data_IF_447445582872
#
_entry.id   IF_447445582872
#
_cell.length_a   1.000
_cell.length_b   1.000
_cell.length_c   1.000
_cell.angle_alpha   90.00
_cell.angle_beta   90.00
_cell.angle_gamma   90.00
#
_symmetry.space_group_name_H-M   'P 1'
#
loop_
_entity.id
_entity.type
_entity.pdbx_description
1 polymer ?
#
# COMPACT_ATOMS: atom_id res chain seq x y z
N UNK A 1 -17.74 -22.72 -15.67
CA UNK A 1 -16.92 -21.41 -15.71
C UNK A 1 -16.43 -21.24 -14.29
N UNK A 2 -15.13 -22.18 -14.49
CA UNK A 2 -14.10 -21.95 -13.10
C UNK A 2 -14.40 -20.87 -12.59
N UNK A 3 -15.18 -20.58 -11.40
CA UNK A 3 -15.21 -19.53 -10.44
C UNK A 3 -13.99 -20.18 -9.60
N UNK A 4 -12.38 -19.00 -10.11
CA UNK A 4 -11.66 -18.91 -9.26
C UNK A 4 -11.36 -17.93 -8.21
N UNK A 5 -12.11 -18.18 -7.05
CA UNK A 5 -12.60 -17.28 -6.51
C UNK A 5 -10.85 -17.18 -5.37
N UNK A 6 -10.22 -17.18 -6.17
CA UNK A 6 -8.62 -16.48 -5.16
C UNK A 6 -9.45 -15.68 -4.42
N UNK A 7 -9.73 -15.75 -3.28
CA UNK A 7 -9.36 -14.58 -2.12
C UNK A 7 -7.95 -13.88 -2.07
N UNK A 8 -8.15 -13.17 -3.31
CA UNK A 8 -6.53 -12.01 -3.15
C UNK A 8 -6.61 -11.79 -1.70
N UNK A 9 -5.38 -12.03 -1.08
CA UNK A 9 -5.31 -11.93 0.22
C UNK A 9 -5.04 -9.95 0.40
N UNK A 10 -6.18 -8.89 0.08
CA UNK A 10 -5.86 -7.48 -0.53
C UNK A 10 -5.88 -7.27 1.00
N UNK A 11 -5.15 -6.23 1.10
CA UNK A 11 -5.26 -5.82 2.35
C UNK A 11 -5.01 -3.82 2.31
N UNK A 12 -6.01 -3.01 2.76
CA UNK A 12 -5.61 -1.22 2.96
C UNK A 12 -5.42 -0.84 3.20
N UNK A 13 -3.84 0.05 3.31
CA UNK A 13 -2.97 0.71 4.05
C UNK A 13 -3.44 1.89 4.18
N UNK A 14 -2.98 2.80 4.60
CA UNK A 14 -2.99 4.52 4.56
C UNK A 14 -1.77 4.71 5.28
N UNK A 15 -1.18 5.70 3.28
CA UNK A 15 -0.57 6.70 4.26
C UNK A 15 -0.55 8.12 4.12
N UNK A 16 -0.38 8.48 5.73
CA UNK A 16 -1.03 9.86 6.11
C UNK A 16 -0.76 11.35 5.77
N UNK A 17 0.82 10.82 4.96
CA UNK A 17 1.30 11.82 4.02
C UNK A 17 2.03 12.65 5.29
N UNK A 18 2.12 12.12 6.52
CA UNK A 18 3.66 12.53 7.67
C UNK A 18 4.60 12.30 6.29
N UNK A 19 5.23 13.63 6.29
CA UNK A 19 6.61 14.17 5.63
C UNK A 19 7.68 13.76 6.70
N UNK A 20 8.52 13.25 6.22
CA UNK A 20 9.89 13.65 6.96
C UNK A 20 10.07 14.96 6.77
N UNK A 21 10.41 15.62 7.88
CA UNK A 21 11.05 16.99 7.93
C UNK A 21 12.15 17.15 6.73
N UNK A 22 13.21 16.12 6.15
CA UNK A 22 13.40 16.89 5.78
C UNK A 22 13.45 16.81 3.89
N UNK A 23 12.66 16.08 3.62
CA UNK A 23 11.91 16.18 2.41
C UNK A 23 10.88 17.13 1.78
N UNK A 24 10.28 17.84 2.79
CA UNK A 24 8.80 18.39 2.62
C UNK A 24 7.84 17.94 1.54
N UNK A 25 7.90 16.47 1.85
CA UNK A 25 6.65 15.74 0.73
C UNK A 25 5.05 15.32 1.93
N UNK A 26 4.56 16.78 1.47
CA UNK A 26 3.35 16.69 2.58
C UNK A 26 2.10 16.38 1.90
N UNK A 27 1.31 15.20 1.90
CA UNK A 27 -0.07 14.86 1.00
C UNK A 27 -1.07 14.62 1.69
N UNK A 28 -2.27 14.82 1.09
CA UNK A 28 -3.52 14.28 1.85
C UNK A 28 -3.25 13.12 2.13
N UNK A 29 -4.33 12.80 3.66
CA UNK A 29 -4.14 10.75 3.43
C UNK A 29 -5.10 10.43 2.51
N UNK A 30 -4.12 8.95 2.35
CA UNK A 30 -4.21 8.19 1.26
C UNK A 30 -4.54 6.92 1.69
N UNK A 31 -5.49 5.98 1.20
CA UNK A 31 -5.57 4.56 1.11
C UNK A 31 -5.08 3.94 -0.32
N UNK A 32 -4.26 2.80 -0.44
CA UNK A 32 -3.86 2.20 -1.44
C UNK A 32 -4.32 0.34 -0.80
N UNK A 33 -4.50 -0.08 -2.16
CA UNK A 33 -4.43 -1.25 -1.82
C UNK A 33 -3.80 -2.06 -2.17
N UNK A 34 -3.29 -2.91 -1.18
CA UNK A 34 -2.08 -3.95 -1.19
C UNK A 34 -2.45 -5.39 -1.42
N UNK A 35 -2.01 -6.41 -2.24
CA UNK A 35 -1.87 -7.28 -2.26
C UNK A 35 -0.99 -8.41 -1.78
N UNK A 36 -1.24 -9.23 -1.26
CA UNK A 36 -0.04 -10.34 -0.80
C UNK A 36 0.96 -10.57 -1.83
N UNK A 37 2.58 -10.86 -1.00
CA UNK A 37 3.34 -10.60 -2.20
C UNK A 37 3.58 -9.69 -3.18
N UNK A 38 2.94 -8.40 -2.90
CA UNK A 38 2.68 -7.41 -3.54
C UNK A 38 3.37 -6.44 -2.74
N UNK A 39 4.26 -5.12 -3.27
CA UNK A 39 4.65 -3.43 -3.00
C UNK A 39 3.87 -2.73 -3.23
N UNK A 40 3.66 -2.06 -3.06
CA UNK A 40 2.66 -0.36 -3.73
C UNK A 40 3.83 0.57 -3.39
N UNK A 41 4.08 1.51 -3.89
CA UNK A 41 5.00 2.57 -3.98
C UNK A 41 3.55 3.77 -3.65
N UNK A 42 3.40 4.77 -2.55
CA UNK A 42 2.57 5.63 -2.59
C UNK A 42 2.94 6.83 -3.65
N UNK A 43 1.96 7.37 -4.95
CA UNK A 43 2.65 8.32 -5.44
C UNK A 43 3.31 9.90 -5.28
N UNK A 44 3.04 9.98 -4.07
CA UNK A 44 3.16 11.73 -3.53
C UNK A 44 4.70 11.10 -2.53
N UNK A 45 4.90 10.38 -1.65
CA UNK A 45 5.97 10.39 -0.79
C UNK A 45 7.03 9.14 -1.37
N UNK A 46 6.47 8.75 -2.28
CA UNK A 46 7.27 7.54 -2.55
C UNK A 46 8.03 6.10 -1.63
N UNK A 47 6.71 6.53 -0.34
CA UNK A 47 7.13 5.32 0.66
C UNK A 47 6.38 4.11 0.00
N UNK A 48 7.04 2.67 0.17
CA UNK A 48 6.63 1.59 -0.13
C UNK A 48 6.61 1.17 0.38
N UNK A 49 5.15 0.18 1.15
CA UNK A 49 3.83 -0.55 1.50
C UNK A 49 3.85 -2.00 0.83
N UNK A 50 4.77 -2.75 1.66
CA UNK A 50 4.52 -4.52 1.55
C UNK A 50 3.70 -5.31 2.17
N UNK A 51 3.17 -5.98 1.60
CA UNK A 51 2.37 -7.34 2.53
C UNK A 51 2.93 -8.16 2.48
N UNK A 52 3.84 -9.22 2.87
CA UNK A 52 4.24 -10.30 2.96
C UNK A 52 3.22 -11.03 3.69
N UNK A 53 2.90 -12.41 2.90
CA UNK A 53 2.90 -13.39 3.53
C UNK A 53 3.68 -13.83 4.66
N UNK A 54 3.16 -14.03 5.88
CA UNK A 54 3.92 -14.36 7.18
C UNK A 54 3.45 -16.16 6.92
N UNK A 55 4.03 -17.36 7.02
CA UNK A 55 4.26 -18.47 6.98
C UNK A 55 3.82 -18.68 8.38
#
# INVERSE_FOLDING_TARGET
MSGSDEKDKVKIVCCSGEGNASEYIEHPKIYLTVKIGQEVSCPYCSKVFAFASRD
#
